data_IF_647230899917
#
_entry.id   IF_647230899917
#
_cell.length_a   1.000
_cell.length_b   1.000
_cell.length_c   1.000
_cell.angle_alpha   90.00
_cell.angle_beta   90.00
_cell.angle_gamma   90.00
#
_symmetry.space_group_name_H-M   'P 1'
#
loop_
_entity.id
_entity.type
_entity.pdbx_description
1 polymer ?
#
# COMPACT_ATOMS: atom_id res chain seq x y z
N UNK A 1 -0.12 -6.54 -16.82
CA UNK A 1 1.17 -6.98 -16.47
C UNK A 1 2.62 -6.49 -17.54
N UNK A 2 3.45 -5.99 -16.47
CA UNK A 2 4.97 -5.03 -17.21
C UNK A 2 5.47 -6.18 -17.93
N UNK A 3 5.59 -7.66 -17.76
CA UNK A 3 6.49 -8.12 -18.22
C UNK A 3 5.38 -9.84 -19.27
N UNK A 4 4.62 -9.59 -19.44
CA UNK A 4 3.93 -10.33 -19.93
C UNK A 4 3.73 -10.60 -21.48
N UNK A 5 5.17 -10.51 -22.21
CA UNK A 5 4.49 -10.71 -24.01
C UNK A 5 4.37 -12.16 -24.47
N UNK A 6 4.60 -12.88 -23.53
CA UNK A 6 4.46 -14.31 -23.71
C UNK A 6 2.90 -14.74 -23.55
N UNK A 7 2.28 -14.16 -22.39
CA UNK A 7 1.10 -13.96 -21.88
C UNK A 7 0.14 -12.60 -22.28
N UNK A 8 0.23 -12.59 -23.54
CA UNK A 8 -0.83 -11.65 -24.05
C UNK A 8 -2.05 -11.78 -23.12
N UNK A 9 -3.16 -10.65 -23.32
CA UNK A 9 -4.37 -10.47 -23.20
C UNK A 9 -5.01 -11.56 -23.60
N UNK A 10 -4.68 -11.95 -25.07
CA UNK A 10 -5.89 -12.85 -25.78
C UNK A 10 -5.19 -14.01 -24.80
N UNK A 11 -3.73 -14.48 -24.24
CA UNK A 11 -3.87 -16.32 -23.95
C UNK A 11 -4.77 -15.60 -22.24
N UNK A 12 -4.43 -14.90 -21.63
CA UNK A 12 -5.07 -14.91 -20.47
C UNK A 12 -6.82 -15.00 -20.59
N UNK A 13 -7.48 -14.23 -22.27
CA UNK A 13 -8.71 -14.11 -21.92
C UNK A 13 -8.88 -15.68 -22.01
N UNK A 14 -8.59 -16.68 -23.15
CA UNK A 14 -8.56 -17.78 -23.27
C UNK A 14 -8.36 -19.02 -22.02
N UNK A 15 -7.50 -18.70 -21.30
CA UNK A 15 -6.98 -19.30 -20.24
C UNK A 15 -8.22 -19.24 -18.90
N UNK A 16 -8.69 -18.07 -19.17
CA UNK A 16 -9.74 -17.51 -17.80
C UNK A 16 -11.23 -18.07 -18.41
N UNK A 17 -11.26 -18.24 -19.72
CA UNK A 17 -12.59 -19.43 -20.27
C UNK A 17 -12.37 -20.91 -19.84
N UNK A 18 -11.47 -20.95 -20.10
CA UNK A 18 -10.88 -22.55 -20.10
C UNK A 18 -11.33 -22.92 -18.33
N UNK A 19 -10.69 -21.88 -17.34
CA UNK A 19 -11.00 -22.50 -16.22
C UNK A 19 -11.87 -21.91 -15.88
N UNK A 20 -13.17 -21.42 -16.15
CA UNK A 20 -14.32 -21.02 -15.94
C UNK A 20 -15.16 -22.21 -16.45
N UNK A 21 -14.63 -22.40 -17.68
CA UNK A 21 -15.59 -23.79 -18.26
C UNK A 21 -15.36 -25.18 -16.83
N UNK A 22 -14.06 -25.40 -16.78
CA UNK A 22 -13.48 -26.64 -15.48
C UNK A 22 -14.05 -26.05 -14.21
N UNK A 23 -14.59 -25.05 -13.64
CA UNK A 23 -15.36 -24.84 -12.90
C UNK A 23 -16.96 -24.73 -12.93
N UNK A 24 -17.46 -25.28 -14.16
CA UNK A 24 -18.98 -25.40 -14.22
C UNK A 24 -19.41 -23.84 -14.85
N UNK A 25 -18.74 -23.75 -15.35
CA UNK A 25 -19.57 -22.07 -16.39
C UNK A 25 -19.21 -22.80 -17.31
N UNK A 26 -20.70 -22.86 -17.77
CA UNK A 26 -20.65 -23.41 -19.18
C UNK A 26 -22.01 -22.56 -20.12
N UNK A 27 -21.96 -20.89 -19.50
CA UNK A 27 -23.38 -20.37 -20.23
C UNK A 27 -22.30 -19.07 -21.27
N UNK A 28 -22.24 -19.49 -22.88
CA UNK A 28 -22.38 -18.48 -23.45
C UNK A 28 -22.00 -16.94 -23.03
N UNK A 29 -23.31 -16.32 -22.17
CA UNK A 29 -23.29 -15.36 -21.97
C UNK A 29 -22.28 -14.82 -20.80
N UNK A 30 -21.89 -15.78 -19.81
CA UNK A 30 -20.64 -15.80 -19.20
C UNK A 30 -19.43 -15.59 -19.56
N UNK A 31 -19.05 -16.48 -20.82
CA UNK A 31 -17.79 -16.73 -21.72
C UNK A 31 -17.76 -15.41 -22.44
N UNK A 32 -18.88 -14.84 -22.88
CA UNK A 32 -18.81 -13.25 -23.57
C UNK A 32 -18.23 -11.93 -22.43
N UNK A 33 -18.92 -12.68 -21.52
CA UNK A 33 -18.79 -11.53 -19.93
C UNK A 33 -16.94 -11.24 -19.79
N UNK A 34 -16.45 -12.42 -19.55
CA UNK A 34 -15.19 -12.73 -19.90
C UNK A 34 -14.15 -12.35 -20.56
N UNK A 35 -14.89 -12.37 -22.11
CA UNK A 35 -13.63 -11.67 -23.16
C UNK A 35 -14.24 -10.13 -23.02
N UNK A 36 -15.47 -9.95 -22.73
CA UNK A 36 -15.49 -8.24 -22.74
C UNK A 36 -14.49 -7.48 -21.61
N UNK A 37 -14.43 -8.17 -20.43
CA UNK A 37 -13.56 -7.81 -19.54
C UNK A 37 -11.81 -7.78 -19.62
N UNK A 38 -12.00 -8.95 -20.06
CA UNK A 38 -10.20 -9.20 -20.25
C UNK A 38 -9.70 -8.79 -21.26
N UNK A 39 -10.05 -8.93 -22.40
CA UNK A 39 -9.88 -8.83 -23.88
C UNK A 39 -10.29 -7.99 -24.25
N UNK A 40 -9.86 -6.99 -25.72
CA UNK A 40 -9.65 -6.14 -26.21
C UNK A 40 -11.23 -6.07 -27.47
N UNK A 41 -12.06 -5.19 -27.32
CA UNK A 41 -13.52 -5.13 -27.94
C UNK A 41 -13.58 -6.07 -29.21
N UNK A 42 -12.46 -6.17 -29.73
CA UNK A 42 -12.42 -6.50 -31.29
C UNK A 42 -12.06 -8.32 -31.20
N UNK A 43 -11.97 -8.61 -29.96
CA UNK A 43 -11.45 -9.91 -30.09
C UNK A 43 -12.98 -11.00 -29.57
N UNK A 44 -13.61 -10.07 -29.19
CA UNK A 44 -14.97 -10.91 -29.15
C UNK A 44 -15.43 -11.62 -30.43
N UNK A 45 -15.08 -11.23 -31.18
CA UNK A 45 -14.94 -10.96 -32.97
C UNK A 45 -14.60 -12.91 -33.75
N UNK A 46 -13.56 -12.63 -32.81
CA UNK A 46 -12.51 -13.95 -33.04
C UNK A 46 -12.37 -14.76 -32.01
N UNK A 47 -12.55 -14.84 -30.85
CA UNK A 47 -12.14 -15.81 -29.84
C UNK A 47 -13.90 -16.46 -29.93
N UNK A 48 -14.46 -15.73 -29.27
CA UNK A 48 -15.81 -16.87 -29.60
C UNK A 48 -16.32 -17.72 -30.51
N UNK A 49 -16.32 -17.15 -31.99
CA UNK A 49 -16.52 -17.81 -33.46
C UNK A 49 -15.14 -18.73 -33.45
N UNK A 50 -14.19 -18.72 -32.94
CA UNK A 50 -13.21 -19.82 -32.36
C UNK A 50 -13.15 -20.58 -31.50
N UNK A 51 -13.77 -20.27 -30.55
CA UNK A 51 -14.39 -21.80 -29.96
C UNK A 51 -15.51 -22.25 -30.73
N UNK A 52 -16.47 -21.38 -30.97
CA UNK A 52 -17.41 -22.29 -31.67
C UNK A 52 -17.52 -23.57 -32.43
N UNK A 53 -16.31 -22.99 -33.21
CA UNK A 53 -16.14 -23.69 -34.69
C UNK A 53 -15.35 -24.77 -34.18
N UNK A 54 -14.91 -24.91 -33.20
CA UNK A 54 -13.34 -26.20 -32.52
C UNK A 54 -12.33 -25.86 -33.20
N UNK A 55 -12.31 -24.30 -33.95
CA UNK A 55 -10.66 -24.42 -34.50
C UNK A 55 -10.11 -24.49 -33.97
N UNK A 56 -9.47 -24.56 -32.30
CA UNK A 56 -8.60 -24.58 -31.45
C UNK A 56 -8.98 -26.07 -31.10
N UNK A 57 -9.64 -26.58 -30.64
CA UNK A 57 -10.01 -27.51 -30.17
C UNK A 57 -9.65 -27.87 -28.88
N UNK A 58 -9.78 -26.70 -27.91
CA UNK A 58 -9.47 -26.35 -26.26
C UNK A 58 -10.84 -26.69 -25.98
N UNK A 59 -11.62 -26.26 -26.45
CA UNK A 59 -13.18 -26.39 -26.03
C UNK A 59 -14.20 -26.59 -27.53
N UNK A 60 -15.14 -27.49 -26.84
CA UNK A 60 -16.42 -28.78 -27.34
C UNK A 60 -17.40 -27.44 -28.06
N UNK A 61 -18.09 -27.81 -29.15
CA UNK A 61 -19.01 -27.50 -29.16
C UNK A 61 -20.15 -27.18 -28.60
N UNK A 62 -20.53 -27.83 -27.51
CA UNK A 62 -20.97 -27.96 -25.90
C UNK A 62 -20.40 -26.73 -24.92
N UNK A 63 -19.60 -26.54 -25.41
CA UNK A 63 -18.90 -25.36 -23.94
C UNK A 63 -18.72 -26.41 -23.39
N UNK A 64 -18.01 -27.41 -22.96
CA UNK A 64 -17.48 -28.49 -22.23
C UNK A 64 -15.46 -28.60 -23.05
N UNK A 65 -14.72 -28.51 -22.20
CA UNK A 65 -13.54 -29.12 -22.24
C UNK A 65 -12.71 -30.15 -22.54
N UNK A 66 -12.17 -31.42 -22.55
CA UNK A 66 -11.58 -31.94 -22.43
C UNK A 66 -10.11 -32.12 -21.66
N UNK A 67 -9.48 -30.78 -21.30
CA UNK A 67 -9.22 -30.55 -20.52
C UNK A 67 -9.34 -30.65 -18.57
N UNK A 68 -8.63 -31.31 -17.90
CA UNK A 68 -9.24 -31.75 -16.72
C UNK A 68 -8.33 -30.66 -15.43
N UNK A 69 -7.04 -29.80 -16.07
CA UNK A 69 -6.56 -28.75 -15.31
C UNK A 69 -6.42 -27.42 -15.65
N UNK A 70 -6.63 -26.69 -15.06
CA UNK A 70 -6.81 -25.16 -14.96
C UNK A 70 -5.41 -24.84 -16.34
N UNK A 71 -5.38 -23.84 -17.23
CA UNK A 71 -4.47 -23.43 -17.45
C UNK A 71 -3.67 -22.91 -16.36
N UNK A 72 -2.22 -23.16 -16.41
CA UNK A 72 -0.89 -22.48 -15.91
C UNK A 72 -0.57 -21.50 -16.52
N UNK A 73 0.57 -20.61 -15.84
CA UNK A 73 1.12 -19.40 -16.40
C UNK A 73 2.55 -19.28 -16.08
N UNK A 74 3.37 -20.41 -15.96
CA UNK A 74 4.63 -20.53 -15.20
C UNK A 74 5.25 -19.05 -15.50
N UNK A 75 5.86 -18.71 -14.30
CA UNK A 75 6.46 -17.41 -14.75
C UNK A 75 7.85 -17.61 -15.28
N UNK A 76 8.21 -16.59 -16.19
CA UNK A 76 9.00 -16.27 -17.01
C UNK A 76 10.99 -16.32 -16.43
N UNK A 77 12.00 -16.32 -16.80
CA UNK A 77 13.07 -16.11 -16.59
C UNK A 77 13.32 -15.20 -15.84
N UNK A 78 13.05 -13.82 -16.15
CA UNK A 78 12.80 -12.17 -15.76
C UNK A 78 12.06 -12.39 -14.55
N UNK A 79 10.64 -12.86 -14.63
CA UNK A 79 9.91 -12.32 -13.51
C UNK A 79 10.16 -13.61 -11.93
N UNK A 80 11.13 -14.41 -12.48
CA UNK A 80 11.81 -15.11 -11.97
C UNK A 80 13.01 -14.48 -10.96
N UNK A 81 13.78 -14.19 -11.75
CA UNK A 81 15.13 -12.79 -11.31
C UNK A 81 14.63 -11.71 -10.35
N UNK A 82 13.33 -11.36 -10.92
CA UNK A 82 12.51 -9.76 -10.74
C UNK A 82 12.13 -10.27 -8.31
N UNK A 83 11.42 -11.31 -8.81
CA UNK A 83 10.93 -12.07 -7.61
C UNK A 83 12.19 -12.48 -6.76
N UNK A 84 12.99 -13.16 -6.69
CA UNK A 84 14.17 -13.57 -6.19
C UNK A 84 14.67 -11.86 -5.78
N UNK A 85 15.12 -11.40 -6.36
CA UNK A 85 15.23 -10.02 -5.67
C UNK A 85 14.52 -9.26 -5.05
N UNK A 86 13.09 -9.18 -5.33
CA UNK A 86 12.21 -8.58 -3.86
C UNK A 86 12.08 -9.33 -2.80
N UNK A 87 12.62 -10.68 -2.96
CA UNK A 87 12.51 -12.13 -2.00
C UNK A 87 13.83 -11.51 -1.30
N UNK A 88 14.53 -10.91 -1.67
CA UNK A 88 15.92 -10.82 -0.32
C UNK A 88 15.66 -9.27 0.48
N UNK A 89 14.82 -8.63 -0.19
CA UNK A 89 14.11 -7.49 0.88
C UNK A 89 13.74 -8.17 2.35
N UNK A 90 14.20 -7.61 3.12
CA UNK A 90 14.02 -7.76 4.94
C UNK A 90 12.46 -7.39 4.96
N UNK A 91 12.17 -6.40 4.13
CA UNK A 91 10.51 -6.06 4.96
C UNK A 91 9.36 -6.92 4.14
N UNK A 92 9.96 -7.93 2.94
CA UNK A 92 9.23 -8.96 2.59
C UNK A 92 9.29 -9.90 2.98
N UNK A 93 9.83 -10.27 4.18
CA UNK A 93 10.25 -11.61 4.97
C UNK A 93 9.37 -11.23 6.58
N UNK A 94 8.75 -9.91 6.81
CA UNK A 94 7.50 -9.87 7.88
C UNK A 94 6.71 -10.19 7.49
N UNK A 95 5.83 -10.46 6.53
CA UNK A 95 5.05 -10.73 5.86
C UNK A 95 4.65 -12.64 5.68
N UNK A 96 5.86 -13.12 6.13
CA UNK A 96 5.99 -14.53 5.62
C UNK A 96 5.51 -15.01 4.96
N UNK A 97 5.76 -14.20 3.51
CA UNK A 97 5.89 -14.63 2.47
C UNK A 97 7.22 -16.05 1.87
N UNK A 98 6.62 -17.00 0.91
CA UNK A 98 7.72 -18.27 0.28
C UNK A 98 7.19 -18.04 -0.61
N UNK A 99 8.50 -18.27 -1.59
CA UNK A 99 9.13 -18.03 -2.94
C UNK A 99 9.40 -19.45 -3.80
N UNK A 100 8.34 -20.55 -3.80
CA UNK A 100 8.96 -21.58 -4.09
C UNK A 100 9.63 -21.64 -5.52
N UNK A 101 10.30 -22.84 -5.90
CA UNK A 101 10.87 -22.60 -7.20
C UNK A 101 11.93 -21.62 -7.24
N UNK A 102 12.35 -20.58 -6.52
CA UNK A 102 13.90 -19.73 -6.86
C UNK A 102 15.22 -19.63 -5.87
N UNK A 103 15.44 -20.91 -5.23
CA UNK A 103 16.86 -21.70 -4.98
C UNK A 103 17.94 -21.11 -5.75
N UNK A 104 17.49 -21.87 -7.25
CA UNK A 104 18.81 -21.76 -8.06
C UNK A 104 18.42 -20.73 -9.15
N UNK A 105 17.21 -19.56 -8.84
CA UNK A 105 17.48 -18.24 -9.49
C UNK A 105 18.13 -17.20 -8.64
N UNK A 106 19.23 -16.52 -10.18
CA UNK A 106 20.08 -15.51 -10.08
C UNK A 106 18.93 -14.38 -9.51
N UNK A 107 19.05 -13.29 -8.95
CA UNK A 107 18.13 -12.23 -8.66
C UNK A 107 18.60 -11.21 -9.68
N UNK A 108 17.35 -10.13 -10.13
CA UNK A 108 17.98 -9.22 -11.32
C UNK A 108 18.72 -8.33 -11.39
N UNK A 109 18.69 -8.10 -9.57
CA UNK A 109 19.82 -7.16 -9.01
C UNK A 109 19.88 -7.36 -7.40
N UNK A 110 20.81 -6.50 -6.54
CA UNK A 110 21.22 -7.11 -5.55
C UNK A 110 21.34 -5.75 -4.76
N UNK A 111 21.44 -5.53 -3.45
CA UNK A 111 21.93 -4.05 -2.73
C UNK A 111 23.20 -4.09 -3.20
N UNK A 112 23.94 -4.58 -3.59
CA UNK A 112 25.34 -4.31 -3.97
C UNK A 112 25.48 -3.52 -5.25
N UNK A 113 24.37 -3.59 -6.26
CA UNK A 113 23.92 -2.83 -7.10
C UNK A 113 24.20 -1.37 -7.44
N UNK A 114 23.33 -1.24 -6.43
CA UNK A 114 22.93 0.31 -5.92
C UNK A 114 23.48 1.14 -4.88
N UNK A 115 23.54 2.48 -4.73
CA UNK A 115 24.38 3.18 -3.26
C UNK A 115 22.68 3.91 -3.12
N UNK A 116 22.60 3.64 -1.54
CA UNK A 116 21.63 4.27 -1.03
C UNK A 116 22.33 5.49 -0.30
N UNK A 117 21.76 6.87 -0.61
CA UNK A 117 22.76 7.74 -0.53
C UNK A 117 22.15 8.32 1.32
N UNK A 118 20.50 8.04 1.66
CA UNK A 118 20.06 8.15 2.91
C UNK A 118 19.81 7.29 3.26
N UNK A 119 20.99 6.49 4.29
CA UNK A 119 20.47 5.04 5.13
C UNK A 119 19.94 5.68 6.36
N UNK A 120 18.79 5.74 6.65
CA UNK A 120 18.42 6.00 8.39
C UNK A 120 18.75 5.13 9.06
N UNK A 121 19.55 5.58 10.31
CA UNK A 121 20.59 4.69 11.05
C UNK A 121 19.41 4.20 12.27
N UNK A 122 18.00 4.77 12.36
CA UNK A 122 17.18 4.33 13.09
C UNK A 122 15.73 3.86 12.46
N UNK A 123 15.94 3.38 11.24
CA UNK A 123 14.65 2.54 10.52
C UNK A 123 14.42 1.35 11.85
N UNK A 124 13.67 0.64 11.45
CA UNK A 124 12.88 -0.68 12.14
C UNK A 124 13.77 -1.71 12.08
N UNK A 125 13.94 -2.38 12.83
CA UNK A 125 14.80 -3.65 13.25
C UNK A 125 13.96 -5.54 12.59
N UNK A 126 14.28 -4.66 11.17
CA UNK A 126 13.13 -5.77 10.04
C UNK A 126 13.75 -7.28 10.07
N UNK A 127 15.01 -7.11 10.86
CA UNK A 127 15.60 -9.16 11.00
C UNK A 127 15.89 -9.56 12.79
N UNK A 128 14.74 -8.35 13.32
CA UNK A 128 15.04 -8.97 14.96
C UNK A 128 14.22 -10.02 15.07
N UNK A 129 14.05 -11.06 15.55
CA UNK A 129 12.75 -12.14 15.37
C UNK A 129 11.84 -11.45 16.65
N UNK A 130 11.86 -10.49 17.39
CA UNK A 130 11.15 -10.63 18.15
C UNK A 130 10.14 -9.07 17.78
N UNK A 131 10.43 -8.68 16.48
CA UNK A 131 9.97 -7.75 16.03
C UNK A 131 9.15 -8.41 14.77
N UNK A 132 9.75 -9.61 14.22
CA UNK A 132 9.04 -10.12 12.92
C UNK A 132 8.24 -10.78 13.51
N UNK A 133 8.00 -11.16 14.58
CA UNK A 133 7.39 -11.99 15.55
C UNK A 133 5.73 -11.21 15.62
N UNK A 134 6.01 -9.81 16.70
CA UNK A 134 5.06 -8.93 16.84
C UNK A 134 4.12 -8.26 15.69
N UNK A 135 5.22 -8.15 14.37
CA UNK A 135 4.66 -7.76 13.38
C UNK A 135 3.48 -8.89 12.66
N UNK A 136 3.91 -10.41 12.94
CA UNK A 136 3.07 -10.88 12.03
C UNK A 136 1.65 -11.58 12.86
N UNK A 137 1.46 -11.30 14.60
CA UNK A 137 0.84 -11.40 15.20
C UNK A 137 -0.33 -10.01 14.94
N UNK A 138 0.44 -8.69 14.73
CA UNK A 138 -0.58 -7.80 14.49
C UNK A 138 -1.25 -7.85 13.37
N UNK A 139 -0.55 -8.14 12.05
CA UNK A 139 -0.89 -8.68 10.29
C UNK A 139 -2.29 -9.48 10.95
N UNK A 140 -1.63 -10.58 11.91
CA UNK A 140 -3.06 -11.36 11.50
C UNK A 140 -4.11 -11.32 12.65
N UNK A 141 -4.00 -10.30 13.35
CA UNK A 141 -5.56 -9.63 14.37
C UNK A 141 -5.63 -8.35 13.48
N UNK A 142 -4.95 -7.42 12.61
CA UNK A 142 -5.51 -7.28 11.19
C UNK A 142 -6.83 -8.22 10.40
N UNK A 143 -6.02 -9.13 9.75
CA UNK A 143 -6.90 -10.01 8.91
C UNK A 143 -8.32 -10.22 9.61
N UNK A 144 -7.80 -11.00 11.29
CA UNK A 144 -9.02 -11.34 11.66
C UNK A 144 -9.92 -10.60 12.23
N UNK A 145 -9.92 -8.90 12.34
CA UNK A 145 -10.26 -7.93 13.06
C UNK A 145 -10.47 -8.19 14.84
N UNK A 146 -9.43 -8.72 15.01
CA UNK A 146 -9.32 -9.02 16.22
C UNK A 146 -8.35 -8.34 17.74
N UNK A 147 -8.67 -8.81 18.73
CA UNK A 147 -8.37 -7.55 19.61
C UNK A 147 -6.03 -8.29 20.13
N UNK A 148 -5.94 -7.16 20.30
CA UNK A 148 -3.89 -7.47 21.04
C UNK A 148 -3.93 -6.62 21.48
N UNK A 149 -3.20 -7.44 22.73
CA UNK A 149 -2.53 -6.46 23.71
C UNK A 149 -1.03 -6.84 24.12
N UNK A 150 -0.58 -5.12 23.73
CA UNK A 150 0.86 -4.72 23.71
C UNK A 150 1.42 -4.28 24.65
N UNK A 151 2.61 -4.22 25.15
CA UNK A 151 3.48 -3.56 25.57
C UNK A 151 4.48 -2.02 25.18
N UNK A 152 4.56 -1.01 25.66
CA UNK A 152 5.11 -0.04 25.25
C UNK A 152 5.38 0.71 26.31
N UNK A 153 6.85 1.31 26.06
CA UNK A 153 7.72 2.41 26.61
C UNK A 153 7.17 3.26 26.38
N UNK A 154 6.22 4.72 27.32
CA UNK A 154 6.65 6.10 27.05
C UNK A 154 7.25 7.20 27.29
N UNK A 155 7.04 8.32 26.43
CA UNK A 155 7.89 9.31 26.29
C UNK A 155 8.42 9.43 27.83
N UNK A 156 7.88 9.16 29.12
CA UNK A 156 8.50 8.98 30.66
C UNK A 156 9.27 8.43 30.68
N UNK A 157 9.36 7.18 30.07
CA UNK A 157 10.66 5.73 30.63
C UNK A 157 9.56 5.00 31.06
N UNK A 158 8.45 4.83 31.08
CA UNK A 158 7.42 4.05 31.55
C UNK A 158 6.70 3.08 30.82
N UNK A 159 6.66 1.78 31.30
CA UNK A 159 5.86 0.67 30.47
C UNK A 159 4.45 0.90 30.77
N UNK A 160 3.79 0.61 29.92
CA UNK A 160 2.43 0.58 29.49
C UNK A 160 1.94 -0.34 28.24
N UNK A 161 0.61 -1.21 29.51
CA UNK A 161 -0.13 -2.07 28.66
C UNK A 161 -1.06 -1.44 27.83
N UNK A 162 -1.63 -1.51 26.37
CA UNK A 162 -2.55 -1.17 25.93
C UNK A 162 -3.35 -2.79 25.30
N UNK A 163 -4.59 -2.55 25.39
CA UNK A 163 -5.56 -3.19 24.37
C UNK A 163 -6.02 -2.39 23.34
N UNK A 164 -6.19 -3.01 22.33
CA UNK A 164 -6.84 -2.15 20.82
C UNK A 164 -7.22 -3.18 19.91
N UNK A 165 -7.91 -3.37 18.86
CA UNK A 165 -7.80 -3.45 17.66
C UNK A 165 -7.14 -3.05 16.70
N UNK A 166 -6.08 -3.56 16.20
CA UNK A 166 -5.24 -3.09 15.29
C UNK A 166 -6.29 -2.60 13.73
N UNK A 167 -6.40 -1.60 12.56
CA UNK A 167 -6.81 -1.57 11.72
C UNK A 167 -5.86 -1.97 10.19
N UNK A 168 -4.55 -1.35 10.67
CA UNK A 168 -4.17 -1.11 9.26
C UNK A 168 -2.35 -0.75 9.67
N UNK A 169 -1.32 -1.58 8.70
CA UNK A 169 -0.48 -0.98 9.10
C UNK A 169 0.38 -0.02 8.19
N UNK A 170 0.89 0.80 8.44
CA UNK A 170 1.49 2.05 7.35
C UNK A 170 3.12 1.78 7.43
N UNK A 171 3.52 2.10 6.40
CA UNK A 171 4.89 2.39 5.97
C UNK A 171 4.97 3.77 5.75
N UNK A 172 5.94 4.19 6.81
CA UNK A 172 6.88 5.55 6.44
C UNK A 172 8.28 5.73 5.78
N UNK A 173 8.37 5.26 4.35
CA UNK A 173 9.26 5.42 3.14
C UNK A 173 10.44 6.46 3.92
N UNK A 174 10.04 7.71 4.29
CA UNK A 174 10.97 8.45 5.11
C UNK A 174 11.89 8.19 6.09
N UNK A 175 11.41 7.45 6.63
CA UNK A 175 11.20 6.95 8.38
C UNK A 175 12.14 5.59 8.27
N UNK A 176 11.53 4.79 7.08
CA UNK A 176 11.92 3.42 6.89
C UNK A 176 11.67 2.67 8.32
N UNK A 177 9.86 2.94 8.50
CA UNK A 177 9.39 2.31 9.93
C UNK A 177 8.27 2.05 9.89
N UNK A 178 7.56 0.60 10.24
CA UNK A 178 5.95 0.59 10.17
C UNK A 178 5.36 0.88 11.42
N UNK A 179 3.77 1.38 11.11
CA UNK A 179 3.29 1.99 12.00
C UNK A 179 1.83 1.66 11.80
N UNK A 180 1.66 1.20 13.63
CA UNK A 180 -0.20 0.42 13.18
C UNK A 180 -0.82 1.58 13.84
N UNK A 181 -2.08 1.35 12.80
CA UNK A 181 -3.08 2.34 13.26
C UNK A 181 -4.37 1.44 14.32
N UNK A 182 -4.68 1.66 15.50
CA UNK A 182 -5.68 1.54 16.24
C UNK A 182 -6.76 1.58 16.17
N UNK A 183 -8.03 1.12 16.81
CA UNK A 183 -9.30 1.66 16.77
C UNK A 183 -9.50 1.21 18.69
N UNK A 184 -10.14 1.61 19.10
CA UNK A 184 -10.71 1.39 20.74
C UNK A 184 -9.68 1.19 21.70
N UNK A 185 -8.58 2.38 21.59
CA UNK A 185 -8.16 3.10 23.16
C UNK A 185 -7.71 4.49 23.15
N UNK A 186 -7.96 4.95 24.28
CA UNK A 186 -7.76 6.32 24.38
C UNK A 186 -6.81 7.12 23.81
N UNK A 187 -6.76 8.16 23.00
CA UNK A 187 -5.86 8.69 22.43
C UNK A 187 -4.67 8.24 21.65
N UNK A 188 -4.21 7.08 21.50
CA UNK A 188 -3.18 6.72 20.36
C UNK A 188 -4.05 5.95 19.43
N UNK A 189 -4.15 6.80 18.33
CA UNK A 189 -4.45 6.49 16.72
C UNK A 189 -3.62 5.88 15.95
N UNK A 190 -2.39 5.99 16.43
CA UNK A 190 -0.92 5.44 15.34
C UNK A 190 0.14 5.28 16.46
N UNK A 191 0.63 3.86 15.85
CA UNK A 191 1.87 3.61 17.20
C UNK A 191 2.91 2.76 16.22
N UNK A 192 4.42 3.15 16.26
CA UNK A 192 5.24 2.73 15.97
C UNK A 192 5.58 1.30 16.59
N UNK A 193 5.59 0.56 15.22
CA UNK A 193 6.01 -0.72 15.96
C UNK A 193 7.26 -1.35 16.79
N UNK A 194 8.44 -0.28 16.06
CA UNK A 194 9.77 -0.36 17.25
C UNK A 194 9.61 -0.19 18.48
N UNK A 195 8.71 0.57 18.64
CA UNK A 195 8.39 1.07 20.35
C UNK A 195 7.26 -0.27 21.16
N UNK A 196 6.95 -1.18 20.30
CA UNK A 196 6.42 -2.15 20.91
C UNK A 196 7.31 -3.03 21.20
N UNK A 197 7.18 -3.59 23.15
CA UNK A 197 8.32 -4.28 23.67
C UNK A 197 7.86 -5.80 24.02
N UNK A 198 6.60 -5.99 23.79
CA UNK A 198 5.60 -7.07 23.70
C UNK A 198 4.19 -7.21 23.14
N UNK A 199 3.92 -8.13 21.79
CA UNK A 199 2.29 -8.21 21.50
C UNK A 199 2.08 -10.11 21.96
N UNK A 200 0.95 -9.64 22.12
CA UNK A 200 -0.28 -10.97 21.97
C UNK A 200 -1.04 -10.76 21.70
N UNK A 201 -2.27 -11.78 21.20
CA UNK A 201 -3.44 -12.35 21.07
C UNK A 201 -3.79 -11.88 22.30
N UNK A 202 -5.19 -10.87 22.44
CA UNK A 202 -6.15 -10.65 23.46
C UNK A 202 -7.33 -11.55 23.19
N UNK A 203 -7.44 -12.63 23.80
CA UNK A 203 -8.57 -13.38 24.39
C UNK A 203 -9.07 -12.86 25.47
N UNK A 204 -10.68 -12.39 25.44
CA UNK A 204 -11.30 -11.82 26.34
C UNK A 204 -12.31 -11.02 26.01
N UNK A 205 -13.27 -11.01 27.23
CA UNK A 205 -14.71 -10.08 26.38
C UNK A 205 -14.32 -9.34 25.58
N UNK A 206 -15.59 -8.88 24.73
CA UNK A 206 -15.70 -7.48 23.71
C UNK A 206 -15.99 -6.28 24.63
N UNK A 207 -15.46 -6.42 25.51
CA UNK A 207 -15.75 -5.36 26.37
C UNK A 207 -14.80 -3.67 26.26
N UNK A 208 -14.37 -3.99 24.86
CA UNK A 208 -13.83 -2.41 24.32
C UNK A 208 -15.18 -1.51 24.03
N UNK A 209 -15.84 -0.63 24.66
CA UNK A 209 -16.56 0.46 24.41
C UNK A 209 -15.90 1.06 23.27
N UNK A 210 -16.27 0.71 22.44
CA UNK A 210 -16.29 1.46 21.18
C UNK A 210 -16.63 2.59 20.77
N UNK A 211 -16.06 3.76 21.45
CA UNK A 211 -15.55 5.28 21.44
C UNK A 211 -14.98 4.97 20.30
N UNK A 212 -15.44 4.38 19.03
CA UNK A 212 -15.07 5.35 17.97
C UNK A 212 -15.43 6.65 17.66
N UNK A 213 -13.51 6.92 18.22
CA UNK A 213 -13.19 8.75 17.55
C UNK A 213 -13.36 8.44 16.35
N UNK A 214 -15.03 9.01 15.55
CA UNK A 214 -14.69 9.44 14.22
C UNK A 214 -13.52 9.87 13.80
N UNK A 215 -13.26 9.96 12.84
CA UNK A 215 -11.84 10.46 12.56
C UNK A 215 -12.16 11.93 12.08
N UNK A 216 -11.56 13.00 12.73
CA UNK A 216 -11.71 14.42 12.53
C UNK A 216 -11.21 14.63 11.10
N UNK A 217 -12.28 14.61 10.13
CA UNK A 217 -11.91 14.86 8.93
C UNK A 217 -11.44 15.99 8.36
N UNK A 218 -10.48 16.47 8.67
CA UNK A 218 -9.90 17.99 7.88
C UNK A 218 -9.59 18.47 6.40
N UNK A 219 -9.66 19.46 5.65
CA UNK A 219 -9.02 19.80 4.31
C UNK A 219 -8.44 20.60 4.49
N UNK A 220 -7.03 20.98 3.99
CA UNK A 220 -6.11 21.73 3.79
C UNK A 220 -6.08 22.52 2.61
N UNK A 221 -6.15 23.43 1.73
CA UNK A 221 -6.04 23.60 0.37
C UNK A 221 -4.29 24.46 0.11
N UNK A 222 -3.84 23.94 -0.49
CA UNK A 222 -2.23 24.54 -0.72
C UNK A 222 -1.99 24.56 -2.29
N UNK A 223 -1.73 26.00 -2.61
CA UNK A 223 -1.32 26.50 -3.89
C UNK A 223 0.18 26.08 -4.02
N UNK A 224 0.29 25.33 -5.44
CA UNK A 224 1.68 24.88 -5.33
C UNK A 224 2.24 25.87 -6.87
N UNK A 225 3.17 26.45 -6.78
CA UNK A 225 4.15 27.00 -7.36
C UNK A 225 5.33 25.84 -8.05
N UNK A 226 4.68 25.42 -9.55
CA UNK A 226 5.50 24.12 -10.23
C UNK A 226 6.68 24.85 -10.66
N UNK A 227 7.86 24.67 -9.69
CA UNK A 227 9.18 25.50 -10.42
C UNK A 227 10.02 24.65 -9.28
N UNK A 228 10.96 23.78 -10.52
CA UNK A 228 12.09 22.54 -9.95
C UNK A 228 11.00 21.38 -10.08
N UNK A 229 9.68 21.08 -10.76
CA UNK A 229 8.97 20.03 -10.19
C UNK A 229 8.42 19.97 -9.32
N UNK A 230 8.20 20.98 -8.36
CA UNK A 230 7.55 20.92 -6.93
C UNK A 230 6.06 20.36 -6.95
N UNK A 231 5.31 20.39 -7.85
CA UNK A 231 4.50 19.70 -7.51
C UNK A 231 4.28 18.45 -7.79
N UNK A 232 5.07 17.51 -8.44
CA UNK A 232 5.32 16.25 -8.99
C UNK A 232 6.27 15.80 -7.44
N UNK A 233 6.85 16.37 -6.49
CA UNK A 233 7.56 16.18 -5.67
C UNK A 233 6.30 16.40 -4.37
N UNK A 234 5.68 17.13 -4.46
CA UNK A 234 4.34 17.51 -3.64
C UNK A 234 3.62 16.58 -3.35
N UNK A 235 3.07 16.03 -4.67
CA UNK A 235 1.99 14.95 -4.91
C UNK A 235 3.05 13.62 -3.98
N UNK A 236 4.18 13.50 -4.27
CA UNK A 236 4.77 12.20 -4.02
C UNK A 236 4.78 12.56 -2.57
N UNK A 237 5.37 13.45 -1.74
CA UNK A 237 5.95 13.70 -0.40
C UNK A 237 4.07 13.36 0.25
N UNK A 238 3.06 13.58 -0.25
CA UNK A 238 2.39 13.73 0.25
C UNK A 238 1.25 12.41 -0.22
N UNK A 239 1.59 11.09 -0.79
CA UNK A 239 1.12 9.92 -1.04
C UNK A 239 0.20 9.28 -0.68
N UNK A 240 0.41 9.45 0.53
CA UNK A 240 -0.43 8.86 1.44
C UNK A 240 -1.65 9.46 1.99
N UNK A 241 -2.06 10.68 1.80
CA UNK A 241 -3.53 11.10 1.62
C UNK A 241 -4.08 11.60 0.82
N UNK A 242 -5.58 11.32 1.07
CA UNK A 242 -6.35 11.56 -0.36
C UNK A 242 -6.10 13.14 -0.52
N UNK A 243 -5.89 12.92 -2.08
CA UNK A 243 -5.54 14.45 -2.23
C UNK A 243 -6.20 14.72 -3.49
N UNK A 244 -6.56 16.10 -4.19
CA UNK A 244 -6.82 16.10 -5.67
C UNK A 244 -6.12 17.68 -5.83
N UNK A 245 -5.58 17.43 -7.10
CA UNK A 245 -4.96 18.51 -7.69
C UNK A 245 -5.68 19.20 -9.01
N UNK A 246 -5.79 20.50 -9.06
CA UNK A 246 -6.67 21.53 -9.85
C UNK A 246 -5.20 22.14 -10.69
N UNK A 247 -5.48 22.13 -11.75
CA UNK A 247 -4.39 23.54 -12.26
C UNK A 247 -5.34 24.83 -12.45
N UNK A 248 -4.77 26.09 -11.84
CA UNK A 248 -5.04 27.30 -11.94
C UNK A 248 -4.32 27.92 -13.02
N UNK A 249 -3.33 27.98 -13.28
CA UNK A 249 -2.79 28.78 -14.33
C UNK A 249 -1.31 27.90 -14.59
N UNK A 250 -0.69 28.79 -15.60
CA UNK A 250 0.63 28.46 -16.35
C UNK A 250 0.98 27.39 -15.19
N UNK A 251 1.65 28.08 -14.29
CA UNK A 251 2.22 27.18 -13.04
C UNK A 251 2.06 26.58 -11.78
N UNK A 252 0.28 27.44 -11.40
CA UNK A 252 0.24 27.13 -10.17
C UNK A 252 -1.03 26.12 -10.39
N UNK A 253 -1.06 25.35 -8.94
CA UNK A 253 -1.75 24.28 -9.08
C UNK A 253 -2.34 24.72 -7.43
N UNK A 254 -3.58 24.14 -7.20
CA UNK A 254 -4.50 23.86 -5.94
C UNK A 254 -4.60 22.51 -5.83
N UNK A 255 -3.60 21.89 -4.90
CA UNK A 255 -4.14 20.69 -3.89
C UNK A 255 -4.40 20.91 -2.91
N UNK A 256 -5.59 19.87 -2.68
CA UNK A 256 -6.60 19.50 -1.89
C UNK A 256 -6.22 18.90 -1.14
N UNK A 257 -5.95 18.51 -0.11
CA UNK A 257 -5.25 17.38 0.75
C UNK A 257 -6.51 17.43 1.94
N UNK A 258 -7.54 15.50 1.67
CA UNK A 258 -7.64 15.74 3.41
C UNK A 258 -6.92 14.60 4.49
N UNK A 259 -7.05 15.31 5.50
CA UNK A 259 -6.06 14.61 6.47
C UNK A 259 -6.57 14.59 7.80
N UNK A 260 -6.38 13.38 8.81
CA UNK A 260 -7.19 13.37 10.09
C UNK A 260 -6.35 14.33 10.97
N UNK A 261 -7.26 15.17 11.97
CA UNK A 261 -6.87 16.26 13.12
C UNK A 261 -5.60 15.65 13.74
N UNK A 262 -5.51 14.77 14.06
CA UNK A 262 -4.17 14.04 14.61
C UNK A 262 -3.15 13.93 13.87
N UNK A 263 -3.07 13.86 12.62
CA UNK A 263 -1.80 14.57 11.45
C UNK A 263 -1.53 15.57 11.46
N UNK A 264 -1.79 16.98 11.47
CA UNK A 264 -2.34 18.10 11.95
C UNK A 264 -0.68 18.78 11.91
N UNK A 265 -0.44 18.54 12.67
CA UNK A 265 1.23 18.91 12.92
C UNK A 265 2.05 18.08 12.19
N UNK A 266 2.16 16.65 11.90
CA UNK A 266 2.86 16.20 10.76
C UNK A 266 2.68 17.53 9.30
N UNK A 267 1.26 17.20 8.81
CA UNK A 267 0.97 18.30 7.71
C UNK A 267 1.39 19.29 7.78
N UNK A 268 1.91 20.29 8.74
CA UNK A 268 2.21 21.32 8.94
C UNK A 268 3.93 21.39 8.95
N UNK A 269 4.08 20.34 9.09
CA UNK A 269 6.06 20.35 8.80
C UNK A 269 6.18 19.97 7.11
N UNK A 270 5.24 18.94 6.65
CA UNK A 270 4.81 18.27 5.49
C UNK A 270 5.42 19.91 4.53
N UNK A 271 3.95 20.73 4.60
CA UNK A 271 3.96 22.13 4.04
C UNK A 271 5.07 22.56 4.23
N UNK A 272 6.01 23.21 5.30
CA UNK A 272 6.99 23.95 5.61
C UNK A 272 8.36 23.75 4.91
N UNK A 273 8.25 22.08 4.56
CA UNK A 273 9.28 21.99 4.08
C UNK A 273 9.41 21.87 2.63
N UNK A 274 8.82 22.81 1.91
CA UNK A 274 8.22 23.11 0.44
C UNK A 274 8.55 24.78 0.45
N UNK A 275 9.08 25.33 1.05
CA UNK A 275 9.36 27.02 1.66
C UNK A 275 8.41 27.70 0.55
N UNK A 276 9.17 28.48 -0.20
CA UNK A 276 7.61 29.59 -0.39
C UNK A 276 6.63 29.01 -1.98
N UNK A 277 7.24 27.12 -2.57
CA UNK A 277 6.68 27.11 -3.32
C UNK A 277 5.12 26.35 -2.61
N UNK A 278 4.88 26.40 -1.87
CA UNK A 278 3.60 26.05 -1.03
C UNK A 278 3.29 27.12 0.00
N UNK A 279 2.06 27.38 -1.05
CA UNK A 279 1.28 28.25 -0.03
C UNK A 279 -0.20 28.16 0.42
N UNK A 280 -0.29 28.04 1.58
CA UNK A 280 -1.80 27.08 2.63
C UNK A 280 -2.78 28.26 2.11
N UNK A 281 -4.15 28.08 0.91
CA UNK A 281 -4.87 29.34 1.40
C UNK A 281 -5.97 29.01 2.07
N UNK A 282 -6.10 27.94 2.78
CA UNK A 282 -7.49 27.35 3.32
C UNK A 282 -7.51 25.98 4.04
N UNK A 283 -7.93 25.79 5.42
CA UNK A 283 -8.43 27.14 6.00
C UNK A 283 -7.96 27.83 7.10
N UNK A 284 -8.36 28.95 7.18
CA UNK A 284 -7.55 30.24 8.29
C UNK A 284 -6.83 29.47 9.36
N UNK A 285 -7.26 28.92 10.59
CA UNK A 285 -6.57 28.38 11.61
C UNK A 285 -5.87 27.28 11.48
N UNK A 286 -5.69 26.49 10.47
CA UNK A 286 -4.52 25.78 9.57
C UNK A 286 -3.24 26.84 9.14
N UNK A 287 -3.24 27.95 8.78
CA UNK A 287 -2.77 29.15 8.07
C UNK A 287 -1.86 29.85 9.24
N UNK A 288 -3.04 30.36 10.13
CA UNK A 288 -2.03 30.75 11.45
C UNK A 288 -1.59 29.54 11.92
N UNK A 289 -1.72 28.60 12.34
CA UNK A 289 -0.37 27.38 12.85
C UNK A 289 0.65 27.56 11.97
N UNK A 290 0.92 27.54 10.20
CA UNK A 290 1.81 28.16 9.29
C UNK A 290 2.54 29.54 10.23
N UNK A 291 1.56 30.81 9.84
CA UNK A 291 2.40 31.68 10.49
C UNK A 291 2.86 31.78 12.09
N UNK A 292 3.09 31.08 12.80
CA UNK A 292 3.82 30.84 14.31
C UNK A 292 4.56 29.94 14.24
N UNK A 293 4.40 29.12 13.49
CA UNK A 293 5.46 28.50 13.17
C UNK A 293 6.55 29.19 12.64
N UNK A 294 6.29 29.89 11.32
CA UNK A 294 7.59 30.89 10.81
C UNK A 294 7.90 32.06 11.65
N UNK A 295 7.26 32.59 12.45
CA UNK A 295 7.15 33.46 13.44
C UNK A 295 8.47 32.92 14.25
N UNK A 296 8.33 31.54 14.90
CA UNK A 296 8.90 30.92 15.60
C UNK A 296 10.38 30.61 14.99
N UNK A 297 10.99 30.40 13.52
CA UNK A 297 11.91 30.15 12.93
C UNK A 297 12.30 31.51 13.05
N UNK A 298 12.07 32.55 12.60
CA UNK A 298 12.52 34.31 12.52
C UNK A 298 13.52 33.82 13.82
N UNK A 299 12.68 33.88 14.52
CA UNK A 299 13.18 34.39 16.17
C UNK A 299 14.12 33.16 16.66
N UNK A 300 14.30 32.24 15.99
CA UNK A 300 16.01 31.16 16.32
C UNK A 300 16.69 32.15 15.66
N UNK A 301 17.62 32.80 16.85
CA UNK A 301 18.78 33.31 16.54
C UNK A 301 19.88 32.10 16.41
N UNK A 302 20.21 32.17 14.90
CA UNK A 302 21.12 31.35 14.67
C UNK A 302 22.60 31.96 15.93
N UNK A 303 23.17 31.23 16.90
CA UNK A 303 24.34 31.82 17.25
C UNK A 303 25.35 31.17 16.53
#
# INVERSE_FOLDING_TARGET
>A
MIFSELYSAYYNTVAAIISGIIDGEHSEKELQKIVAERAFGESVLTIMPSLKTEKWQLVHSDMTTSLEHKPTMPLTTLQKQWLKAISLDPRVKLFGVEFPDLEDVEPLFTSADYHVYDKYGDGDPFEDEEYVRQFRIILEAIRKDSQIKFEMVNRKGNTMFVRCVPIRLEYSEKDDKFRMVTRGWNSVSTVNLAKITGCNHYVGDRGLSSVEREPENRTVSVRVTDERNALERFMLHFAHFEKKAERLDGKNYLVKIKYDKSDETEMVIRVLSFGPMAEVTEPEDFRELIGERLKKQQNCRLK
#
